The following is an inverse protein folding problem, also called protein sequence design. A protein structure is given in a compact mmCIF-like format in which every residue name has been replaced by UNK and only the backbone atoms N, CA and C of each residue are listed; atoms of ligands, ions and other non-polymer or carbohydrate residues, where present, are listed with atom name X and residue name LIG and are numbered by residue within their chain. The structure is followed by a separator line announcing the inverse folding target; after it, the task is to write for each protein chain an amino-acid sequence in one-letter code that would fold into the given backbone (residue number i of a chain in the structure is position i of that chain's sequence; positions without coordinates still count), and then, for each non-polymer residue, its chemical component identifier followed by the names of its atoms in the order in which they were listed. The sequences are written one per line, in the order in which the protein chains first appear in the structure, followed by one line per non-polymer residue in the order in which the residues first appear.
data_IF_094064914148
#
_entry.id   IF_094064914148
#
_cell.length_a   1.000
_cell.length_b   1.000
_cell.length_c   1.000
_cell.angle_alpha   90.00
_cell.angle_beta   90.00
_cell.angle_gamma   90.00
#
_symmetry.space_group_name_H-M   'P 1'
#
loop_
_entity.id
_entity.type
_entity.pdbx_description
1 polymer ?
#
# COMPACT_ATOMS: atom_id res chain seq x y z
N UNK A 1 -32.68 -4.95 16.59
CA UNK A 1 -32.36 -6.10 16.11
C UNK A 1 -31.29 -5.58 15.66
N UNK A 2 -29.92 -6.67 15.56
CA UNK A 2 -28.90 -6.98 15.19
C UNK A 2 -28.30 -6.57 13.73
N UNK A 3 -27.21 -5.66 13.76
CA UNK A 3 -26.40 -6.19 12.14
C UNK A 3 -25.95 -7.57 12.15
N UNK A 4 -25.46 -7.83 10.48
CA UNK A 4 -25.02 -8.39 9.82
C UNK A 4 -23.31 -8.49 11.01
N UNK A 5 -22.85 -7.10 11.10
CA UNK A 5 -21.39 -6.97 11.51
C UNK A 5 -22.01 -7.46 13.27
N UNK A 6 -22.90 -6.43 13.42
CA UNK A 6 -23.01 -6.34 15.11
C UNK A 6 -23.33 -8.14 15.91
N UNK A 7 -24.25 -9.10 14.70
CA UNK A 7 -24.86 -10.45 15.11
C UNK A 7 -23.32 -11.31 15.30
N UNK A 8 -22.14 -11.13 13.96
CA UNK A 8 -21.04 -11.65 13.79
C UNK A 8 -20.57 -10.93 15.00
N UNK A 9 -19.82 -10.05 15.52
CA UNK A 9 -19.45 -9.66 16.58
C UNK A 9 -19.98 -10.19 17.92
N UNK A 10 -21.22 -10.01 17.79
CA UNK A 10 -21.66 -10.53 19.21
C UNK A 10 -21.15 -12.05 19.48
N UNK A 11 -21.59 -12.88 18.29
CA UNK A 11 -21.32 -14.19 18.33
C UNK A 11 -20.06 -14.67 19.05
N UNK A 12 -19.14 -14.04 18.07
CA UNK A 12 -17.54 -14.54 18.02
C UNK A 12 -17.18 -13.54 20.27
N UNK A 13 -18.15 -12.66 20.20
CA UNK A 13 -18.42 -12.20 21.72
C UNK A 13 -18.37 -13.34 22.71
N UNK A 14 -19.60 -13.87 22.39
CA UNK A 14 -20.47 -14.96 23.11
C UNK A 14 -19.43 -16.45 23.69
N UNK A 15 -18.40 -16.62 21.98
CA UNK A 15 -17.59 -17.83 22.26
C UNK A 15 -16.29 -17.33 22.64
N UNK A 16 -16.12 -16.49 23.10
CA UNK A 16 -14.97 -15.75 23.92
C UNK A 16 -15.69 -15.68 25.28
N UNK A 17 -16.52 -15.98 25.73
CA UNK A 17 -17.52 -15.63 26.64
C UNK A 17 -17.03 -14.37 27.62
N UNK A 18 -17.61 -13.41 26.50
CA UNK A 18 -17.03 -11.88 27.19
C UNK A 18 -18.52 -11.15 27.04
N UNK A 19 -18.65 -10.25 27.98
CA UNK A 19 -19.59 -9.68 28.58
C UNK A 19 -19.99 -8.02 27.24
N UNK A 20 -20.57 -7.17 27.11
CA UNK A 20 -20.38 -6.47 26.74
C UNK A 20 -19.87 -5.18 27.69
N UNK A 21 -20.08 -5.32 28.62
CA UNK A 21 -19.20 -4.59 29.61
C UNK A 21 -17.72 -5.03 30.06
N UNK A 22 -17.32 -5.96 29.32
CA UNK A 22 -16.23 -6.86 29.62
C UNK A 22 -15.39 -6.38 28.15
N UNK A 23 -16.04 -6.10 27.07
CA UNK A 23 -15.88 -6.14 25.66
C UNK A 23 -15.49 -4.48 25.65
N UNK A 24 -16.19 -3.37 26.32
CA UNK A 24 -16.01 -2.19 26.84
C UNK A 24 -15.09 -1.65 27.26
N UNK A 25 -15.18 -2.48 28.57
CA UNK A 25 -13.43 -2.01 29.24
C UNK A 25 -12.15 -2.62 28.71
N UNK A 26 -12.18 -3.60 27.81
CA UNK A 26 -10.89 -3.65 27.06
C UNK A 26 -11.08 -3.36 25.70
N UNK A 27 -11.67 -2.44 25.53
CA UNK A 27 -11.66 -1.54 23.88
C UNK A 27 -11.51 -0.11 24.43
N UNK A 28 -11.91 0.69 25.50
CA UNK A 28 -12.39 1.77 25.42
C UNK A 28 -13.31 2.26 25.10
N UNK A 29 -14.00 1.57 24.92
CA UNK A 29 -15.50 1.91 24.21
C UNK A 29 -16.53 2.01 25.12
N UNK A 30 -17.52 2.91 25.81
CA UNK A 30 -18.75 2.76 26.35
C UNK A 30 -19.72 1.97 26.13
N UNK A 31 -20.25 1.15 27.29
CA UNK A 31 -21.20 0.26 26.75
C UNK A 31 -22.04 0.32 25.99
N UNK A 32 -22.35 1.55 26.30
CA UNK A 32 -23.99 1.97 25.03
C UNK A 32 -23.83 1.76 23.76
N UNK A 33 -22.20 2.57 23.29
CA UNK A 33 -21.33 2.95 22.03
C UNK A 33 -21.57 0.98 21.52
N UNK A 34 -20.74 0.27 22.68
CA UNK A 34 -20.89 -0.72 21.85
C UNK A 34 -22.34 -1.42 21.17
N UNK A 35 -23.20 -1.29 22.60
CA UNK A 35 -24.37 -1.68 22.19
C UNK A 35 -25.34 -1.28 20.79
N UNK A 36 -24.89 0.22 20.49
CA UNK A 36 -25.52 0.86 19.26
C UNK A 36 -24.81 0.19 18.02
N UNK A 37 -23.72 -0.21 18.26
CA UNK A 37 -22.62 -0.53 17.06
C UNK A 37 -23.07 -2.02 17.00
N UNK A 38 -22.93 -3.05 17.40
CA UNK A 38 -23.80 -4.24 17.44
C UNK A 38 -24.90 -4.22 16.88
N UNK A 39 -25.77 -3.01 17.43
CA UNK A 39 -27.33 -2.81 16.58
C UNK A 39 -27.43 -2.09 15.66
N UNK A 40 -26.05 -1.94 15.11
CA UNK A 40 -26.38 -1.21 13.77
C UNK A 40 -27.48 0.51 13.87
N UNK A 41 -26.83 1.01 15.06
CA UNK A 41 -27.32 2.35 15.82
C UNK A 41 -26.70 3.52 15.14
N UNK A 42 -25.33 3.18 14.61
CA UNK A 42 -24.30 4.36 14.37
C UNK A 42 -23.42 3.53 13.44
N UNK A 43 -22.56 4.08 13.03
CA UNK A 43 -21.83 4.50 12.17
C UNK A 43 -20.54 3.72 12.75
N UNK A 44 -19.69 2.48 12.12
CA UNK A 44 -18.57 2.04 13.04
C UNK A 44 -17.32 2.71 12.02
N UNK A 45 -16.56 3.34 12.73
CA UNK A 45 -15.40 3.59 12.38
C UNK A 45 -13.72 2.73 12.02
N UNK A 46 -12.98 3.14 11.40
CA UNK A 46 -11.86 2.65 11.25
C UNK A 46 -11.41 2.08 12.49
N UNK A 47 -11.02 3.08 13.13
CA UNK A 47 -10.75 3.11 14.98
C UNK A 47 -11.21 1.71 15.80
N UNK A 48 -12.42 2.13 15.45
CA UNK A 48 -13.13 1.17 16.40
C UNK A 48 -13.47 -0.42 16.09
N UNK A 49 -13.39 -0.65 15.09
CA UNK A 49 -13.19 -1.91 13.86
C UNK A 49 -11.95 -2.36 14.51
N UNK A 50 -11.05 -1.55 14.18
CA UNK A 50 -9.54 -1.92 14.81
C UNK A 50 -9.58 -2.76 16.00
N UNK A 51 -10.07 -1.90 17.15
CA UNK A 51 -10.45 -2.75 18.31
C UNK A 51 -11.42 -3.64 18.37
N UNK A 52 -12.34 -4.01 17.64
CA UNK A 52 -13.30 -5.20 17.44
C UNK A 52 -11.95 -6.24 16.80
N UNK A 53 -11.48 -6.14 16.09
CA UNK A 53 -10.90 -7.38 15.22
C UNK A 53 -10.10 -7.58 16.67
N UNK A 54 -8.83 -6.61 17.30
CA UNK A 54 -7.94 -7.19 18.16
C UNK A 54 -8.64 -7.48 19.49
N UNK A 55 -9.54 -7.12 20.02
CA UNK A 55 -10.38 -8.08 21.00
C UNK A 55 -11.03 -9.40 20.99
N UNK A 56 -11.30 -9.42 19.72
CA UNK A 56 -12.41 -10.30 19.75
C UNK A 56 -11.54 -11.61 19.04
N UNK A 57 -10.05 -11.47 18.86
CA UNK A 57 -8.88 -12.02 18.47
C UNK A 57 -9.66 -12.89 16.85
N UNK A 58 -9.99 -11.75 16.07
CA UNK A 58 -10.48 -12.33 14.85
C UNK A 58 -9.73 -12.77 13.69
N UNK A 59 -9.04 -13.69 13.47
CA UNK A 59 -8.08 -14.18 12.53
C UNK A 59 -8.68 -13.60 11.10
N UNK A 60 -7.26 -13.87 9.81
CA UNK A 60 -7.98 -12.81 8.63
C UNK A 60 -8.79 -13.38 7.65
N UNK A 61 -9.56 -14.05 8.57
CA UNK A 61 -11.08 -14.67 8.02
C UNK A 61 -11.80 -14.05 8.85
N UNK A 62 -12.35 -13.94 9.84
CA UNK A 62 -13.44 -13.71 10.46
C UNK A 62 -13.29 -12.07 10.43
N UNK A 63 -12.09 -11.54 10.45
CA UNK A 63 -11.69 -10.04 10.32
C UNK A 63 -12.18 -9.40 9.23
N UNK A 64 -11.63 -10.07 8.21
CA UNK A 64 -12.57 -9.53 6.73
C UNK A 64 -13.69 -9.17 6.46
N UNK A 65 -14.61 -10.56 7.55
CA UNK A 65 -15.90 -11.12 7.22
C UNK A 65 -16.31 -9.67 7.93
N UNK A 66 -16.12 -9.50 9.43
CA UNK A 66 -16.45 -8.46 9.95
C UNK A 66 -16.51 -6.82 9.18
N UNK A 67 -15.22 -6.34 8.61
CA UNK A 67 -14.84 -5.40 7.59
C UNK A 67 -16.06 -4.85 6.80
N UNK A 68 -16.22 -6.22 5.77
CA UNK A 68 -17.15 -6.43 4.88
C UNK A 68 -18.31 -6.55 5.53
N UNK A 69 -19.05 -6.59 6.79
CA UNK A 69 -20.26 -6.38 7.43
C UNK A 69 -20.14 -4.75 7.52
N UNK A 70 -19.04 -4.26 8.03
CA UNK A 70 -18.76 -3.10 8.92
C UNK A 70 -19.36 -2.18 7.85
N UNK A 71 -18.69 -2.13 6.67
CA UNK A 71 -19.02 -1.53 5.12
C UNK A 71 -20.17 -1.71 4.64
N UNK A 72 -20.94 -2.91 4.32
CA UNK A 72 -22.30 -2.71 4.22
C UNK A 72 -23.28 -2.01 5.53
N UNK A 73 -22.93 -2.55 6.57
CA UNK A 73 -23.58 -1.97 8.11
C UNK A 73 -23.70 -0.29 7.98
N UNK A 74 -22.55 0.11 7.03
CA UNK A 74 -22.64 1.68 7.49
C UNK A 74 -23.22 2.43 5.75
N UNK A 75 -23.43 1.85 4.90
CA UNK A 75 -24.17 1.98 3.79
C UNK A 75 -25.22 1.57 4.12
N UNK A 76 -25.56 0.57 4.92
CA UNK A 76 -27.10 0.53 4.88
C UNK A 76 -27.87 1.96 5.92
N UNK A 77 -26.61 2.24 7.26
CA UNK A 77 -26.62 3.40 8.15
C UNK A 77 -27.34 4.63 7.52
N UNK A 78 -26.40 4.84 6.22
CA UNK A 78 -26.29 6.57 5.40
C UNK A 78 -27.67 7.13 5.24
N UNK A 79 -28.65 6.24 5.37
CA UNK A 79 -30.54 7.00 5.63
C UNK A 79 -30.21 7.47 4.35
N UNK A 80 -30.85 6.98 3.46
CA UNK A 80 -31.97 7.57 2.35
C UNK A 80 -32.53 6.68 1.40
N UNK A 81 -33.45 6.73 0.84
CA UNK A 81 -33.75 6.10 -0.35
C UNK A 81 -32.79 6.35 -1.67
N UNK A 82 -31.75 6.60 -1.64
CA UNK A 82 -30.92 6.88 -2.65
C UNK A 82 -30.57 5.47 -3.44
N UNK A 83 -30.70 5.38 -4.46
CA UNK A 83 -30.22 3.81 -5.20
C UNK A 83 -29.15 3.45 -5.55
N UNK A 84 -28.20 4.90 -5.20
CA UNK A 84 -26.69 4.83 -5.43
C UNK A 84 -26.00 4.19 -4.41
N UNK A 85 -26.42 4.45 -2.51
CA UNK A 85 -26.35 3.39 -2.11
C UNK A 85 -26.59 2.32 -1.71
N UNK A 86 -27.90 2.05 -1.94
CA UNK A 86 -28.60 0.55 -2.51
C UNK A 86 -27.71 -0.15 -3.51
N UNK A 87 -27.66 0.43 -4.48
CA UNK A 87 -26.54 -0.16 -5.43
C UNK A 87 -25.25 -0.61 -5.31
N UNK A 88 -24.87 -0.04 -4.48
CA UNK A 88 -23.42 -0.14 -3.72
C UNK A 88 -23.04 -1.39 -3.32
N UNK A 89 -24.59 -0.97 -1.95
CA UNK A 89 -24.31 -2.16 -0.75
C UNK A 89 -24.96 -3.48 -1.92
N UNK A 90 -25.64 -3.52 -2.78
CA UNK A 90 -25.69 -4.85 -3.62
C UNK A 90 -25.24 -5.66 -4.81
N UNK A 91 -24.07 -4.20 -5.53
CA UNK A 91 -22.66 -4.83 -5.65
C UNK A 91 -21.55 -5.23 -5.05
N UNK A 92 -21.64 -4.80 -3.71
CA UNK A 92 -21.07 -5.25 -2.65
C UNK A 92 -21.47 -6.54 -2.19
N UNK A 93 -22.51 -6.83 -2.21
CA UNK A 93 -23.40 -8.04 -1.46
C UNK A 93 -22.90 -9.26 -2.92
N UNK A 94 -23.05 -8.68 -3.98
CA UNK A 94 -22.90 -9.44 -4.85
C UNK A 94 -21.29 -10.65 -5.26
N UNK A 95 -20.71 -9.60 -5.11
CA UNK A 95 -19.14 -9.93 -4.97
C UNK A 95 -18.71 -11.03 -3.71
N UNK A 96 -19.57 -10.79 -3.20
CA UNK A 96 -19.10 -11.08 -1.84
C UNK A 96 -20.16 -12.11 -1.17
N UNK A 97 -20.89 -12.80 -2.40
CA UNK A 97 -21.76 -13.69 -2.20
C UNK A 97 -21.20 -15.52 -1.33
N UNK A 98 -19.78 -15.79 -2.42
CA UNK A 98 -19.23 -16.57 -1.81
C UNK A 98 -18.05 -16.89 -0.13
N UNK A 99 -18.21 -15.45 0.02
CA UNK A 99 -17.12 -15.34 1.43
C UNK A 99 -18.02 -14.85 2.68
N UNK A 100 -19.34 -15.01 2.77
CA UNK A 100 -20.10 -14.39 3.58
C UNK A 100 -20.77 -15.65 4.64
N UNK A 101 -21.42 -16.08 5.37
CA UNK A 101 -21.90 -17.14 5.86
C UNK A 101 -23.55 -16.63 5.19
N UNK A 102 -23.88 -18.24 4.88
CA UNK A 102 -25.39 -18.17 4.31
C UNK A 102 -26.58 -17.41 5.12
N UNK A 103 -26.27 -17.06 6.08
CA UNK A 103 -27.16 -16.76 6.78
C UNK A 103 -26.92 -14.85 6.88
N UNK A 104 -25.48 -14.75 7.00
CA UNK A 104 -25.40 -12.80 6.91
C UNK A 104 -25.64 -12.18 5.36
N UNK A 105 -25.52 -13.52 4.86
CA UNK A 105 -25.87 -13.05 3.04
C UNK A 105 -27.55 -12.67 2.89
N UNK A 106 -28.46 -13.73 3.47
CA UNK A 106 -30.02 -13.83 3.14
C UNK A 106 -30.21 -12.95 3.99
N UNK A 107 -29.84 -12.62 5.51
CA UNK A 107 -29.89 -10.78 6.28
C UNK A 107 -29.91 -10.20 5.39
N UNK A 108 -28.56 -9.59 4.65
CA UNK A 108 -28.08 -8.50 3.89
C UNK A 108 -29.45 -8.42 2.83
N UNK A 109 -29.39 -9.57 2.05
CA UNK A 109 -30.51 -9.48 0.97
C UNK A 109 -31.84 -9.52 1.13
N UNK A 110 -32.17 -9.48 2.51
CA UNK A 110 -33.28 -9.52 2.68
C UNK A 110 -33.76 -7.82 3.15
N UNK A 111 -32.65 -7.04 3.23
CA UNK A 111 -32.37 -5.56 3.94
C UNK A 111 -32.70 -5.20 2.70
N UNK A 112 -31.45 -5.12 1.68
CA UNK A 112 -31.91 -4.29 0.80
C UNK A 112 -33.03 -4.56 -0.09
N UNK A 113 -33.78 -5.92 -0.20
CA UNK A 113 -35.23 -5.82 -0.80
C UNK A 113 -36.68 -4.71 -0.15
N UNK A 114 -36.46 -5.15 1.72
CA UNK A 114 -37.06 -3.93 2.46
C UNK A 114 -36.93 -2.95 2.03
N UNK A 115 -36.00 -2.22 1.43
CA UNK A 115 -35.60 -0.84 1.63
C UNK A 115 -35.43 -0.54 0.12
N UNK A 116 -35.37 -1.58 -0.83
CA UNK A 116 -35.59 -0.95 -2.56
C UNK A 116 -36.72 -1.67 -3.14
N UNK A 117 -37.80 -1.51 -2.67
CA UNK A 117 -39.66 -1.08 -3.60
C UNK A 117 -39.31 -0.52 -4.55
N UNK A 118 -38.12 -0.60 -5.36
CA UNK A 118 -38.46 0.05 -6.86
C UNK A 118 -38.35 -1.44 -8.24
N UNK A 119 -39.52 -1.37 -8.60
CA UNK A 119 -39.13 -2.26 -10.08
C UNK A 119 -38.26 -1.88 -11.00
N UNK A 120 -37.03 -2.69 -11.16
CA UNK A 120 -36.16 -2.77 -12.15
C UNK A 120 -36.93 -2.82 -13.57
N UNK A 121 -37.16 -2.29 -14.90
CA UNK A 121 -36.33 -2.38 -15.79
C UNK A 121 -36.06 -0.64 -16.65
N UNK A 122 -34.94 0.11 -16.30
CA UNK A 122 -34.67 1.27 -16.95
C UNK A 122 -33.37 1.60 -16.75
N UNK A 123 -32.09 0.66 -16.33
CA UNK A 123 -30.76 0.82 -16.22
C UNK A 123 -29.82 0.47 -17.16
N UNK A 124 -30.01 -0.38 -18.38
CA UNK A 124 -29.03 -0.86 -19.60
C UNK A 124 -29.44 0.77 -20.28
N UNK A 125 -28.20 1.54 -20.32
CA UNK A 125 -28.19 1.77 -21.63
C UNK A 125 -27.51 3.73 -21.02
N UNK A 126 -26.58 3.67 -20.76
CA UNK A 126 -25.67 4.60 -20.91
C UNK A 126 -24.30 4.89 -20.63
N UNK A 127 -23.12 4.24 -21.56
CA UNK A 127 -21.79 4.53 -21.68
C UNK A 127 -20.97 3.83 -22.57
N UNK A 128 -21.30 3.67 -23.72
CA UNK A 128 -20.67 2.98 -24.82
C UNK A 128 -20.20 4.83 -25.70
N UNK A 129 -18.90 5.07 -24.94
CA UNK A 129 -18.54 5.90 -25.87
C UNK A 129 -17.01 5.79 -25.98
N UNK A 130 -16.48 5.18 -27.17
CA UNK A 130 -15.23 4.80 -27.41
C UNK A 130 -14.30 6.10 -27.85
N UNK A 131 -13.31 6.98 -27.17
CA UNK A 131 -12.58 7.65 -27.55
C UNK A 131 -11.45 7.27 -28.65
N UNK A 132 -11.42 7.14 -30.08
CA UNK A 132 -9.96 7.11 -30.66
C UNK A 132 -8.88 7.47 -30.09
N UNK A 133 -8.12 6.61 -29.81
CA UNK A 133 -7.00 6.77 -29.27
C UNK A 133 -5.62 7.26 -30.72
N UNK A 134 -4.91 7.95 -30.47
CA UNK A 134 -3.67 8.24 -31.45
C UNK A 134 -2.98 7.05 -31.50
N UNK A 135 -1.79 6.66 -32.25
CA UNK A 135 -1.35 5.82 -32.76
C UNK A 135 -0.13 6.28 -31.89
N UNK A 136 0.06 5.79 -30.04
CA UNK A 136 1.66 5.81 -29.53
C UNK A 136 2.19 4.82 -29.89
N UNK A 137 3.28 5.73 -30.06
CA UNK A 137 4.43 5.04 -30.42
C UNK A 137 4.85 4.47 -28.68
N UNK A 138 4.84 2.96 -28.83
CA UNK A 138 5.08 2.06 -27.94
C UNK A 138 6.83 2.51 -27.27
N UNK A 139 6.75 3.57 -26.36
CA UNK A 139 7.92 3.62 -25.41
C UNK A 139 8.33 2.82 -24.69
N UNK A 140 9.06 1.47 -24.68
CA UNK A 140 9.46 0.05 -24.02
C UNK A 140 9.41 0.60 -22.66
N UNK A 141 8.26 0.42 -21.81
CA UNK A 141 8.39 0.63 -20.24
C UNK A 141 9.59 0.42 -19.46
N UNK A 142 10.23 0.80 -19.26
CA UNK A 142 11.43 0.82 -18.15
C UNK A 142 11.62 -0.65 -17.27
N UNK A 143 10.50 -0.47 -16.89
CA UNK A 143 10.05 -1.48 -16.09
C UNK A 143 10.30 -2.90 -16.95
N UNK A 144 9.88 -2.90 -18.15
CA UNK A 144 10.44 -4.29 -19.00
C UNK A 144 11.64 -4.60 -19.40
N UNK A 145 12.80 -3.98 -18.85
CA UNK A 145 14.14 -3.79 -19.13
C UNK A 145 14.76 -4.73 -17.98
N UNK A 146 13.89 -4.74 -16.96
CA UNK A 146 14.28 -5.11 -15.56
C UNK A 146 14.43 -6.59 -15.42
N UNK A 147 15.18 -7.24 -15.48
CA UNK A 147 15.02 -8.92 -15.63
C UNK A 147 14.56 -9.15 -14.36
N UNK A 148 13.82 -10.36 -14.34
CA UNK A 148 13.29 -11.33 -13.18
C UNK A 148 14.04 -11.42 -11.55
N UNK A 149 15.73 -11.73 -12.69
CA UNK A 149 16.75 -11.75 -11.15
C UNK A 149 16.87 -10.05 -10.48
N UNK A 150 17.09 -9.46 -11.28
CA UNK A 150 17.54 -7.98 -10.84
C UNK A 150 16.24 -7.46 -9.67
N UNK A 151 15.01 -7.63 -10.40
CA UNK A 151 13.73 -7.18 -9.82
C UNK A 151 13.64 -8.11 -8.11
N UNK A 152 14.09 -9.34 -8.02
CA UNK A 152 14.16 -10.10 -6.98
C UNK A 152 15.05 -9.66 -6.13
N UNK A 153 16.45 -9.73 -6.61
CA UNK A 153 17.70 -9.31 -5.52
C UNK A 153 16.67 -7.55 -4.94
N UNK A 154 16.66 -6.83 -5.76
CA UNK A 154 16.14 -5.74 -5.36
C UNK A 154 15.16 -6.06 -3.89
N UNK A 155 14.19 -6.47 -4.36
CA UNK A 155 13.12 -6.71 -3.77
C UNK A 155 13.69 -7.09 -2.26
N UNK A 156 14.58 -8.33 -2.25
CA UNK A 156 15.24 -9.26 -1.25
C UNK A 156 16.10 -8.13 -0.25
N UNK A 157 16.92 -7.04 -0.96
CA UNK A 157 17.87 -6.41 -0.55
C UNK A 157 17.11 -5.11 0.35
N UNK A 158 15.91 -4.64 -0.16
CA UNK A 158 15.22 -4.01 0.68
C UNK A 158 14.52 -4.31 1.64
N UNK A 159 13.87 -5.68 1.57
CA UNK A 159 13.70 -6.30 3.02
C UNK A 159 14.71 -6.64 4.03
N UNK A 160 16.23 -6.93 3.70
CA UNK A 160 16.96 -7.33 4.24
C UNK A 160 17.55 -5.87 5.16
N UNK A 161 17.34 -4.70 4.48
CA UNK A 161 17.60 -3.46 5.21
C UNK A 161 16.29 -3.22 6.28
N UNK A 162 15.31 -3.47 5.75
CA UNK A 162 14.00 -3.16 6.48
C UNK A 162 14.26 -4.36 8.22
N UNK A 163 14.63 -5.59 7.77
CA UNK A 163 14.56 -6.49 8.91
C UNK A 163 16.23 -5.82 10.05
N UNK A 164 17.09 -5.16 9.82
CA UNK A 164 18.22 -4.97 10.41
C UNK A 164 17.70 -3.83 11.62
N UNK A 165 16.90 -3.21 10.95
CA UNK A 165 16.17 -2.08 11.92
C UNK A 165 14.45 -2.53 12.47
N UNK A 166 13.93 -3.26 12.29
CA UNK A 166 12.20 -3.25 12.26
C UNK A 166 11.90 -4.23 12.20
N UNK A 167 11.33 -4.74 13.46
CA UNK A 167 10.54 -5.88 14.03
C UNK A 167 9.15 -5.93 12.72
N UNK A 168 9.65 -7.31 11.87
CA UNK A 168 8.34 -7.59 11.41
C UNK A 168 7.81 -6.95 10.02
N UNK A 169 6.12 -6.15 10.54
CA UNK A 169 5.23 -5.39 9.55
C UNK A 169 5.51 -4.10 10.67
N UNK A 170 5.88 -3.89 11.29
CA UNK A 170 6.31 -2.81 11.95
C UNK A 170 6.60 -1.37 10.50
N UNK A 171 5.38 -0.50 10.40
CA UNK A 171 5.72 0.59 9.36
C UNK A 171 7.08 1.28 9.50
N UNK A 172 7.62 1.44 8.43
CA UNK A 172 9.36 1.97 8.36
C UNK A 172 9.26 3.24 8.86
N UNK A 173 9.95 3.68 10.04
CA UNK A 173 10.58 4.85 10.74
C UNK A 173 11.71 5.49 9.88
N UNK A 174 11.59 6.50 8.86
CA UNK A 174 12.12 7.02 7.84
C UNK A 174 13.28 7.86 8.88
N UNK A 175 12.99 8.82 9.68
CA UNK A 175 14.11 9.01 10.89
C UNK A 175 15.36 8.00 11.65
N UNK A 176 14.64 7.00 11.68
CA UNK A 176 14.94 5.90 12.35
C UNK A 176 16.46 5.86 11.34
N UNK A 177 15.53 5.15 10.20
CA UNK A 177 16.35 4.47 9.07
C UNK A 177 17.52 5.14 8.39
N UNK A 178 17.21 6.59 8.68
CA UNK A 178 18.39 7.01 7.90
C UNK A 178 19.10 7.51 8.39
N UNK A 179 19.21 7.88 10.03
CA UNK A 179 20.49 7.98 11.11
C UNK A 179 20.70 6.54 10.92
N UNK A 180 20.09 5.46 10.77
CA UNK A 180 20.98 4.19 10.68
C UNK A 180 22.30 4.16 9.43
N UNK A 181 21.45 4.66 8.86
CA UNK A 181 22.23 4.21 6.93
C UNK A 181 23.42 5.31 7.26
N UNK A 182 23.19 7.11 7.57
CA UNK A 182 24.26 7.60 8.15
C UNK A 182 25.47 7.40 8.75
N UNK A 183 24.81 6.63 10.12
CA UNK A 183 26.18 6.30 11.05
C UNK A 183 26.98 4.96 10.11
N UNK A 184 26.30 4.02 9.24
CA UNK A 184 27.01 3.17 8.49
C UNK A 184 27.67 3.37 7.43
N UNK A 185 27.25 4.20 6.67
CA UNK A 185 28.11 4.81 5.36
C UNK A 185 28.51 6.22 5.21
N UNK A 186 29.67 6.29 5.17
CA UNK A 186 30.71 7.78 5.67
C UNK A 186 30.31 8.15 4.16
N UNK A 187 29.90 7.83 3.28
CA UNK A 187 29.82 8.20 1.67
C UNK A 187 28.43 9.11 1.68
N UNK A 188 27.41 8.45 2.86
CA UNK A 188 25.94 9.01 2.90
C UNK A 188 25.35 9.73 3.70
N UNK A 189 25.12 10.92 3.56
CA UNK A 189 24.17 12.08 4.49
C UNK A 189 23.20 12.51 4.26
N UNK A 190 22.47 13.38 5.18
CA UNK A 190 20.82 13.80 4.43
C UNK A 190 20.77 14.84 5.60
N UNK A 191 20.28 15.93 5.28
CA UNK A 191 19.87 16.88 6.16
C UNK A 191 18.52 17.45 6.33
N UNK A 192 17.80 17.71 6.94
CA UNK A 192 16.15 18.61 6.93
C UNK A 192 16.46 20.05 6.81
N UNK A 193 16.02 20.67 5.59
CA UNK A 193 16.08 21.80 5.70
C UNK A 193 14.57 22.59 5.73
N UNK A 194 14.63 23.69 6.40
CA UNK A 194 13.15 24.37 6.23
C UNK A 194 12.52 24.83 4.61
N UNK A 195 13.34 24.88 3.97
CA UNK A 195 13.37 25.44 2.69
C UNK A 195 14.17 24.41 1.55
N UNK A 196 13.74 24.12 0.53
CA UNK A 196 14.69 23.59 -0.68
C UNK A 196 15.47 24.87 -0.89
N UNK A 197 16.82 24.86 -1.81
CA UNK A 197 17.18 25.91 -2.70
C UNK A 197 16.54 26.58 -3.41
N UNK A 198 16.32 27.76 -4.00
CA UNK A 198 14.94 28.68 -4.69
C UNK A 198 15.05 27.86 -6.33
N UNK A 199 16.75 26.91 -6.48
CA UNK A 199 16.32 26.69 -8.01
C UNK A 199 15.54 25.38 -8.20
N UNK A 200 15.54 24.65 -6.50
CA UNK A 200 15.12 23.51 -6.82
C UNK A 200 13.36 23.54 -6.06
N UNK A 201 12.64 24.62 -5.63
CA UNK A 201 11.82 25.46 -4.97
C UNK A 201 10.37 24.54 -5.50
N UNK A 202 10.32 23.74 -4.79
CA UNK A 202 8.49 23.31 -4.85
C UNK A 202 8.52 21.66 -4.68
N UNK A 203 10.12 20.98 -5.06
CA UNK A 203 10.73 19.82 -5.38
C UNK A 203 10.34 18.82 -3.81
N UNK A 204 10.27 17.29 -3.43
CA UNK A 204 9.98 16.82 -2.55
C UNK A 204 11.57 16.50 -1.37
N UNK A 205 12.31 16.43 -2.41
CA UNK A 205 13.76 16.08 -1.97
C UNK A 205 14.92 16.02 -3.28
N UNK A 206 15.95 16.66 -2.80
CA UNK A 206 17.13 16.55 -3.58
C UNK A 206 18.30 15.90 -3.39
N UNK A 207 18.83 15.12 -4.35
CA UNK A 207 20.43 14.31 -4.13
C UNK A 207 21.87 15.42 -4.36
N UNK A 208 22.21 15.96 -3.73
CA UNK A 208 23.61 16.63 -3.65
C UNK A 208 24.61 15.71 -3.89
N UNK A 209 25.60 15.54 -5.36
CA UNK A 209 26.95 14.45 -5.20
C UNK A 209 28.37 15.23 -4.72
N UNK A 210 29.09 15.34 -4.20
CA UNK A 210 30.29 15.61 -4.14
C UNK A 210 31.24 14.25 -3.89
N UNK A 211 32.24 14.84 -3.87
CA UNK A 211 33.81 13.97 -3.89
C UNK A 211 33.84 12.82 -2.89
N UNK A 212 33.23 13.01 -1.88
CA UNK A 212 33.28 12.08 -0.62
C UNK A 212 31.91 11.43 -0.46
N UNK A 213 31.07 11.63 -1.47
CA UNK A 213 29.73 11.12 -1.00
C UNK A 213 28.48 11.64 -1.56
N UNK A 214 26.96 11.87 -1.11
CA UNK A 214 26.07 12.35 -1.55
C UNK A 214 25.15 12.61 -0.11
N UNK A 215 24.68 14.16 -0.26
CA UNK A 215 23.43 14.07 0.82
C UNK A 215 22.49 14.35 0.14
N UNK A 216 21.20 13.76 0.56
CA UNK A 216 19.96 13.80 0.42
C UNK A 216 19.51 15.12 1.42
N UNK A 217 18.90 16.27 0.50
CA UNK A 217 18.05 17.21 1.32
C UNK A 217 16.68 16.52 1.46
N UNK A 218 16.15 16.65 2.09
CA UNK A 218 14.15 17.19 2.46
C UNK A 218 13.79 18.45 2.26
N UNK A 219 12.58 18.42 2.72
CA UNK A 219 11.93 19.68 2.96
C UNK A 219 11.13 19.94 4.27
N UNK A 220 11.43 20.00 5.18
CA UNK A 220 10.95 19.71 6.80
C UNK A 220 9.96 19.58 6.66
N UNK A 221 8.65 20.39 6.55
CA UNK A 221 7.44 20.41 6.41
C UNK A 221 6.56 18.84 5.73
N UNK A 222 7.29 18.43 4.41
CA UNK A 222 7.12 17.07 3.68
C UNK A 222 8.03 16.26 4.50
N UNK A 223 8.92 16.33 5.24
CA UNK A 223 9.76 15.34 6.13
C UNK A 223 9.03 14.59 7.18
N UNK A 224 8.24 15.43 7.78
CA UNK A 224 7.75 15.16 9.23
C UNK A 224 6.02 14.75 8.38
N UNK A 225 5.61 15.79 7.37
CA UNK A 225 4.29 14.49 6.81
C UNK A 225 4.56 13.52 6.60
N UNK A 226 5.94 12.63 5.92
CA UNK A 226 6.12 11.12 5.61
C UNK A 226 6.20 10.39 6.98
N UNK A 227 6.93 11.31 8.30
CA UNK A 227 6.94 10.74 9.50
C UNK A 227 5.68 10.57 10.07
N UNK A 228 4.47 11.16 9.73
CA UNK A 228 3.43 11.25 10.65
C UNK A 228 2.30 9.99 9.55
N UNK A 229 2.90 9.61 8.31
CA UNK A 229 2.43 8.52 7.57
C UNK A 229 1.87 8.89 6.32
N UNK A 230 2.37 10.36 5.72
CA UNK A 230 1.53 10.29 4.31
C UNK A 230 2.34 9.64 3.33
N UNK A 231 1.31 8.40 2.43
CA UNK A 231 1.97 8.12 1.49
C UNK A 231 2.95 8.17 0.35
N UNK A 232 2.18 9.04 -0.44
CA UNK A 232 3.23 9.58 -1.29
C UNK A 232 4.29 10.14 -0.38
N UNK A 233 4.22 10.66 0.38
CA UNK A 233 5.41 11.36 1.16
C UNK A 233 6.60 10.16 1.66
N UNK A 234 6.14 8.87 2.06
CA UNK A 234 7.08 8.16 2.52
C UNK A 234 7.69 6.96 1.54
N UNK A 235 6.97 7.30 0.58
CA UNK A 235 7.16 6.39 -1.19
C UNK A 235 8.61 7.31 -1.49
N UNK A 236 8.10 9.12 -1.58
CA UNK A 236 9.72 9.58 -1.94
C UNK A 236 10.98 9.54 -1.32
N UNK A 237 10.53 9.50 0.21
CA UNK A 237 11.19 9.07 0.66
C UNK A 237 12.47 7.92 0.68
N UNK A 238 11.25 6.43 0.61
CA UNK A 238 12.20 5.47 0.14
C UNK A 238 13.07 5.45 -0.91
N UNK A 239 12.64 6.12 -1.96
CA UNK A 239 12.57 6.18 -3.18
C UNK A 239 14.16 7.14 -3.71
N UNK A 240 14.40 7.84 -2.72
CA UNK A 240 15.57 8.54 -2.38
C UNK A 240 16.59 7.85 -1.65
N UNK A 241 16.51 6.98 -0.64
CA UNK A 241 16.88 5.79 0.02
C UNK A 241 17.40 5.05 -1.40
N UNK A 242 16.24 4.50 -2.33
CA UNK A 242 16.99 3.47 -3.23
C UNK A 242 18.08 4.04 -4.29
N UNK A 243 17.92 5.06 -4.19
CA UNK A 243 18.88 5.63 -5.07
C UNK A 243 20.59 5.79 -4.61
N UNK A 244 20.08 6.02 -3.24
CA UNK A 244 21.59 5.67 -2.30
C UNK A 244 21.84 4.39 -2.42
N UNK A 245 21.18 3.28 -2.48
CA UNK A 245 21.63 2.09 -2.18
C UNK A 245 22.26 1.02 -3.52
N UNK A 246 21.16 1.74 -4.61
CA UNK A 246 21.02 1.17 -6.20
C UNK A 246 22.26 1.32 -6.69
N UNK A 247 22.48 2.60 -6.46
CA UNK A 247 23.16 4.14 -7.18
C UNK A 247 23.81 4.58 -6.58
N UNK A 248 24.52 4.68 -5.71
CA UNK A 248 25.59 5.44 -4.88
C UNK A 248 26.62 5.49 -5.76
N UNK A 249 27.11 4.69 -6.72
CA UNK A 249 28.47 5.58 -7.99
C UNK A 249 27.77 6.25 -9.12
N UNK A 250 26.56 6.59 -9.44
CA UNK A 250 26.09 7.22 -10.30
C UNK A 250 26.05 8.64 -9.49
N UNK A 251 25.81 9.07 -8.27
CA UNK A 251 25.76 10.32 -7.38
C UNK A 251 26.97 10.79 -7.07
N UNK A 252 28.15 9.95 -7.41
CA UNK A 252 29.62 9.94 -6.97
C UNK A 252 29.85 11.45 -7.84
N UNK A 253 29.70 12.40 -8.66
CA UNK A 253 30.22 13.23 -9.25
C UNK A 253 30.42 14.87 -8.98
N UNK A 254 31.46 14.91 -8.75
CA UNK A 254 31.79 16.82 -8.01
C UNK A 254 30.57 17.64 -8.64
N UNK A 255 29.97 18.47 -7.35
CA UNK A 255 29.05 19.15 -7.03
C UNK A 255 27.98 19.22 -8.05
N UNK A 256 26.99 17.85 -8.39
CA UNK A 256 25.92 17.52 -9.27
C UNK A 256 24.50 17.82 -8.39
N UNK A 257 23.97 18.18 -8.94
CA UNK A 257 22.33 17.96 -8.39
C UNK A 257 21.53 17.42 -9.24
N UNK A 258 21.01 15.83 -8.48
CA UNK A 258 19.80 15.41 -8.96
C UNK A 258 18.87 15.37 -8.43
N UNK A 259 17.81 15.44 -9.51
CA UNK A 259 16.28 15.41 -9.13
C UNK A 259 15.05 14.32 -9.54
N UNK A 260 14.60 13.74 -8.96
CA UNK A 260 13.64 12.89 -9.63
C UNK A 260 12.90 13.33 -10.74
N UNK A 261 12.91 12.37 -11.93
CA UNK A 261 12.05 12.43 -12.96
C UNK A 261 10.83 13.23 -12.91
N UNK A 262 9.90 12.98 -12.10
CA UNK A 262 8.46 13.26 -11.97
C UNK A 262 8.60 14.77 -11.44
N UNK A 263 9.30 15.44 -11.12
CA UNK A 263 9.98 16.82 -10.40
C UNK A 263 10.39 17.36 -11.75
N UNK A 264 11.03 16.92 -12.39
CA UNK A 264 11.54 17.62 -13.54
C UNK A 264 10.61 17.96 -14.85
N UNK A 265 9.46 16.84 -14.71
CA UNK A 265 8.23 16.86 -15.92
C UNK A 265 7.28 17.89 -15.47
N UNK A 266 7.45 18.78 -14.25
CA UNK A 266 6.56 19.87 -13.54
C UNK A 266 7.41 21.21 -13.67
N UNK A 267 8.81 21.12 -14.40
CA UNK A 267 9.71 22.46 -14.19
C UNK A 267 10.45 22.38 -15.75
N UNK A 268 9.99 23.08 -16.48
CA UNK A 268 11.12 23.72 -17.76
C UNK A 268 12.25 24.22 -17.00
N UNK A 269 13.33 24.19 -16.86
CA UNK A 269 14.92 24.19 -16.11
C UNK A 269 14.74 26.01 -16.55
N UNK A 270 14.31 26.73 -15.75
CA UNK A 270 14.50 28.04 -15.89
C UNK A 270 15.88 28.55 -15.64
N UNK A 271 16.61 28.82 -16.55
CA UNK A 271 17.84 29.96 -16.15
C UNK A 271 18.52 29.22 -15.35
N UNK A 272 19.66 28.16 -15.27
CA UNK A 272 20.51 27.14 -14.50
C UNK A 272 21.87 27.98 -15.59
N UNK A 273 22.75 28.35 -14.64
CA UNK A 273 24.30 28.65 -15.79
C UNK A 273 24.83 27.72 -16.20
N UNK A 274 25.57 27.22 -16.55
CA UNK A 274 26.01 26.63 -17.56
C UNK A 274 27.03 25.78 -16.80
N UNK A 275 27.61 26.24 -15.68
CA UNK A 275 28.88 25.54 -14.32
C UNK A 275 27.76 24.86 -13.72
N UNK A 276 26.25 25.06 -13.38
CA UNK A 276 25.44 24.58 -12.23
C UNK A 276 24.37 23.57 -13.14
N UNK A 277 25.54 22.52 -14.06
CA UNK A 277 25.10 21.61 -14.62
C UNK A 277 23.91 20.31 -13.71
N UNK A 278 22.21 20.53 -13.55
CA UNK A 278 21.66 19.83 -12.96
C UNK A 278 22.14 18.72 -14.26
N UNK A 279 23.07 17.69 -13.36
CA UNK A 279 23.04 16.28 -14.84
C UNK A 279 22.19 15.23 -14.17
N UNK A 280 21.04 15.57 -15.27
CA UNK A 280 20.85 14.80 -15.08
C UNK A 280 20.91 13.34 -15.43
N UNK A 281 21.63 12.65 -14.63
CA UNK A 281 22.21 10.91 -15.75
C UNK A 281 21.48 9.99 -15.10
N UNK A 282 20.43 9.71 -14.38
CA UNK A 282 19.78 8.77 -13.73
C UNK A 282 18.85 8.33 -14.84
N UNK A 283 19.16 7.17 -15.46
CA UNK A 283 18.54 6.65 -16.80
C UNK A 283 16.91 6.12 -16.51
N UNK A 284 16.41 6.01 -17.03
CA UNK A 284 14.96 5.03 -17.18
C UNK A 284 14.73 4.02 -16.34
N UNK A 285 15.47 3.27 -16.48
CA UNK A 285 15.88 1.88 -15.56
C UNK A 285 15.83 2.17 -13.91
N UNK A 286 17.01 2.96 -13.83
CA UNK A 286 17.97 3.39 -12.37
C UNK A 286 16.57 3.90 -11.79
N UNK A 287 15.71 4.61 -12.09
CA UNK A 287 14.21 5.12 -11.59
C UNK A 287 13.20 4.29 -11.12
N UNK A 288 13.15 3.71 -12.01
CA UNK A 288 12.42 1.97 -12.09
C UNK A 288 12.83 1.35 -11.13
N UNK A 289 13.87 0.82 -11.00
CA UNK A 289 14.86 0.08 -9.82
C UNK A 289 14.56 0.83 -8.31
N UNK A 290 15.04 2.40 -8.40
CA UNK A 290 14.50 2.78 -6.86
C UNK A 290 12.97 2.80 -6.75
N UNK A 291 12.28 3.50 -7.95
CA UNK A 291 10.57 3.33 -7.58
C UNK A 291 9.89 1.55 -7.07
N UNK A 292 10.44 0.39 -7.52
CA UNK A 292 10.54 -0.90 -7.02
C UNK A 292 11.21 -1.44 -5.34
N UNK A 293 12.48 -0.32 -5.51
CA UNK A 293 12.98 -0.54 -4.31
C UNK A 293 12.39 0.31 -2.98
N UNK A 294 11.72 1.32 -3.50
CA UNK A 294 10.88 1.85 -2.13
C UNK A 294 9.72 1.75 -1.99
N UNK A 295 8.86 0.77 -3.04
CA UNK A 295 7.90 -0.01 -2.56
C UNK A 295 8.08 -1.03 -1.85
N UNK A 296 9.52 -1.87 -2.05
CA UNK A 296 9.43 -2.92 -1.65
C UNK A 296 10.08 -2.70 -0.02
N UNK A 297 10.43 -1.82 -0.12
CA UNK A 297 10.67 -1.40 1.46
C UNK A 297 9.77 -1.02 2.26
N UNK A 298 8.91 -0.14 1.63
CA UNK A 298 7.42 0.49 2.79
C UNK A 298 7.26 -1.55 3.03
N UNK A 299 6.62 -2.03 1.42
CA UNK A 299 5.95 -3.33 1.51
C UNK A 299 6.83 -4.60 1.36
N UNK A 300 6.93 -5.36 3.03
CA UNK A 300 7.80 -6.39 2.53
C UNK A 300 7.18 -7.69 1.23
N UNK A 301 7.69 -7.94 0.67
CA UNK A 301 7.86 -8.63 -0.95
C UNK A 301 6.58 -9.97 -0.33
N UNK A 302 6.97 -10.58 0.81
CA UNK A 302 6.65 -11.53 1.84
C UNK A 302 4.92 -11.97 1.78
N UNK A 303 4.52 -10.51 1.93
CA UNK A 303 2.99 -10.22 2.48
C UNK A 303 2.27 -10.43 1.02
N UNK A 304 3.44 -10.87 0.19
CA UNK A 304 2.72 -10.92 -1.39
C UNK A 304 2.09 -12.45 -1.45
N UNK A 305 2.85 -13.28 -0.68
CA UNK A 305 2.80 -14.54 -0.64
C UNK A 305 1.63 -14.96 0.33
N UNK A 306 1.19 -14.11 1.54
CA UNK A 306 -0.20 -14.12 2.18
C UNK A 306 -1.41 -13.92 1.45
N UNK A 307 -0.97 -13.57 0.40
CA UNK A 307 -2.53 -13.17 -0.81
C UNK A 307 -3.20 -12.11 -0.09
N UNK A 308 -2.80 -11.09 0.69
CA UNK A 308 -3.42 -10.15 0.70
C UNK A 308 -3.85 -9.06 0.08
N UNK A 309 -4.89 -8.76 0.06
CA UNK A 309 -5.35 -7.85 -1.25
C UNK A 309 -4.74 -6.72 -1.10
N UNK A 310 -4.68 -5.91 -2.74
CA UNK A 310 -3.19 -4.79 -2.72
C UNK A 310 -3.93 -3.36 -2.32
N UNK A 311 -5.17 -3.65 -2.00
CA UNK A 311 -5.56 -2.35 -1.24
C UNK A 311 -4.76 -2.25 0.41
N UNK A 312 -5.09 -3.54 0.77
CA UNK A 312 -4.61 -3.36 2.23
C UNK A 312 -2.92 -3.42 2.30
N UNK A 313 -2.12 -3.93 1.44
CA UNK A 313 -1.25 -3.89 1.41
C UNK A 313 -0.15 -1.94 1.27
N UNK A 314 -1.25 -1.25 0.50
CA UNK A 314 -1.06 0.24 0.36
C UNK A 314 -1.62 0.45 1.40
N UNK A 315 -2.87 0.67 2.51
CA UNK A 315 -3.30 1.52 3.33
C UNK A 315 -2.77 1.05 4.63
N UNK A 316 -2.04 -0.47 4.91
CA UNK A 316 -1.37 -1.18 6.26
C UNK A 316 0.08 -0.36 6.52
N UNK A 317 0.82 -0.26 5.16
CA UNK A 317 1.75 -0.24 5.08
C UNK A 317 1.98 1.74 4.59
N UNK A 318 0.87 1.83 4.11
CA UNK A 318 1.24 3.45 4.17
C UNK A 318 1.99 3.68 2.86
N UNK A 319 1.77 3.03 1.70
CA UNK A 319 1.91 3.09 0.21
C UNK A 319 1.04 3.68 -0.28
N UNK A 320 1.07 3.86 -2.21
CA UNK A 320 0.38 4.23 -3.21
C UNK A 320 -0.18 3.09 -4.00
N UNK A 321 -1.33 2.73 -3.36
CA UNK A 321 -2.06 1.28 -4.61
C UNK A 321 -1.75 1.07 -5.94
N UNK A 322 -1.60 2.56 -6.43
CA UNK A 322 -0.63 2.41 -7.99
C UNK A 322 0.27 1.65 -7.93
N UNK A 323 1.56 1.95 -7.21
CA UNK A 323 2.54 1.19 -6.62
C UNK A 323 2.42 -0.25 -6.71
N UNK A 324 1.66 -0.30 -5.61
CA UNK A 324 1.92 -1.80 -5.11
C UNK A 324 1.00 -2.84 -6.27
N UNK A 325 0.17 -2.06 -7.35
CA UNK A 325 -0.32 -2.81 -8.66
C UNK A 325 0.35 -3.07 -9.24
N UNK A 326 1.72 -2.34 -9.47
CA UNK A 326 2.49 -2.12 -10.75
C UNK A 326 3.41 -3.41 -10.01
N UNK A 327 4.06 -3.32 -8.82
CA UNK A 327 4.86 -4.52 -8.01
C UNK A 327 4.15 -5.44 -8.11
N UNK A 328 2.69 -5.85 -7.85
CA UNK A 328 2.08 -7.31 -7.95
C UNK A 328 2.39 -7.70 -9.45
N UNK A 329 1.83 -6.84 -10.38
CA UNK A 329 1.98 -7.31 -11.92
C UNK A 329 3.05 -8.36 -12.15
N UNK A 330 4.17 -8.00 -11.44
CA UNK A 330 5.04 -8.24 -12.10
C UNK A 330 5.49 -9.50 -11.02
N UNK A 331 5.40 -9.24 -10.04
CA UNK A 331 5.18 -10.33 -8.79
C UNK A 331 4.71 -11.71 -9.03
N UNK A 332 3.20 -11.69 -10.21
CA UNK A 332 3.12 -12.50 -10.60
C UNK A 332 3.70 -13.58 -11.74
N UNK A 333 4.91 -13.10 -12.22
CA UNK A 333 5.42 -13.68 -13.25
C UNK A 333 6.43 -14.61 -12.60
N UNK A 334 5.85 -16.09 -13.75
CA UNK A 334 6.98 -17.25 -13.32
C UNK A 334 8.16 -17.15 -12.70
N UNK A 335 8.88 -16.42 -14.13
CA UNK A 335 10.48 -16.51 -13.70
C UNK A 335 10.74 -15.46 -12.50
N UNK A 336 10.06 -14.40 -11.88
CA UNK A 336 10.21 -13.81 -10.92
C UNK A 336 10.06 -14.76 -9.73
N UNK A 337 9.06 -15.25 -9.81
CA UNK A 337 8.79 -16.10 -8.16
C UNK A 337 9.76 -17.51 -8.39
N UNK A 338 10.79 -17.84 -9.28
CA UNK A 338 11.66 -18.53 -9.62
C UNK A 338 12.93 -18.27 -8.98
N UNK A 339 13.01 -16.72 -9.74
CA UNK A 339 14.30 -16.13 -9.00
C UNK A 339 14.10 -16.01 -7.55
N UNK A 340 13.15 -15.55 -7.00
CA UNK A 340 13.28 -15.12 -5.75
C UNK A 340 13.07 -16.65 -5.31
N UNK A 341 12.59 -17.81 -5.39
CA UNK A 341 13.36 -18.94 -4.95
C UNK A 341 14.44 -19.75 -5.13
N UNK A 342 15.31 -18.75 -6.07
CA UNK A 342 16.73 -19.32 -6.22
C UNK A 342 17.55 -18.55 -5.33
N UNK A 343 17.03 -17.20 -5.25
CA UNK A 343 17.83 -16.16 -3.84
C UNK A 343 17.66 -17.23 -2.44
N UNK A 344 16.49 -17.13 -2.33
CA UNK A 344 15.99 -17.88 -0.70
C UNK A 344 16.63 -19.44 -0.77
N UNK A 345 16.76 -20.02 -1.95
CA UNK A 345 17.65 -21.12 -1.51
C UNK A 345 18.92 -20.68 -1.64
N UNK A 346 20.00 -20.05 -2.19
CA UNK A 346 21.32 -19.59 -2.40
C UNK A 346 21.30 -19.28 -0.13
N UNK A 347 20.39 -18.94 -0.18
CA UNK A 347 20.88 -17.87 1.45
C UNK A 347 20.48 -18.92 2.50
N UNK A 348 20.16 -20.43 2.22
CA UNK A 348 19.97 -21.39 2.85
C UNK A 348 18.72 -22.06 3.70
N UNK A 349 17.64 -21.02 3.06
CA UNK A 349 16.35 -20.81 3.36
C UNK A 349 15.39 -22.22 2.74
N UNK A 350 15.59 -23.65 2.90
CA UNK A 350 15.07 -24.61 2.30
C UNK A 350 13.87 -25.08 2.15
N UNK A 351 13.27 -24.49 3.84
CA UNK A 351 11.57 -23.76 3.84
C UNK A 351 11.13 -22.59 4.35
N UNK A 352 10.68 -22.72 2.88
CA UNK A 352 9.94 -21.29 2.81
C UNK A 352 8.72 -21.00 1.66
N UNK A 353 7.97 -20.75 2.10
CA UNK A 353 6.43 -20.72 1.69
C UNK A 353 6.38 -20.32 -0.23
N UNK A 354 7.44 -19.62 -0.28
CA UNK A 354 7.42 -19.13 -2.00
C UNK A 354 8.07 -20.88 -2.96
N UNK A 355 8.47 -21.45 -2.56
CA UNK A 355 7.96 -23.19 -2.92
C UNK A 355 6.76 -23.97 -3.01
N UNK A 356 5.95 -23.38 -2.27
CA UNK A 356 5.08 -24.14 -2.42
C UNK A 356 3.87 -23.09 -3.19
N UNK A 357 4.34 -21.98 -2.86
CA UNK A 357 3.65 -21.10 -4.08
C UNK A 357 3.70 -21.20 -5.32
N UNK A 358 4.95 -22.41 -6.08
CA UNK A 358 5.71 -22.40 -7.02
C UNK A 358 5.12 -23.74 -7.47
N UNK A 359 4.77 -24.89 -6.29
CA UNK A 359 4.07 -26.09 -6.73
C UNK A 359 2.64 -26.57 -6.45
N UNK A 360 2.02 -25.79 -6.00
CA UNK A 360 0.60 -25.41 -5.77
C UNK A 360 0.22 -25.25 -8.20
N UNK A 361 -0.73 -25.77 -8.79
CA UNK A 361 -1.56 -25.55 -9.44
C UNK A 361 -2.35 -24.30 -9.00
N UNK A 362 -2.20 -23.45 -8.44
CA UNK A 362 -2.64 -21.80 -8.25
C UNK A 362 -2.10 -20.93 -8.74
N UNK A 363 -1.27 -20.85 -9.89
CA UNK A 363 -0.66 -20.29 -10.92
C UNK A 363 -2.21 -20.11 -11.59
N UNK A 364 -2.97 -19.41 -11.48
CA UNK A 364 -3.85 -19.43 -12.11
C UNK A 364 -3.74 -17.80 -12.81
N UNK A 365 -3.58 -17.21 -13.78
CA UNK A 365 -3.16 -15.74 -14.40
C UNK A 365 -4.14 -15.22 -14.81
N UNK A 366 -5.86 -15.80 -14.02
CA UNK A 366 -7.14 -15.65 -14.18
C UNK A 366 -7.48 -14.35 -13.59
N UNK A 367 -6.43 -13.35 -13.02
CA UNK A 367 -6.54 -12.29 -12.23
C UNK A 367 -5.99 -11.03 -12.65
N UNK A 368 -5.78 -10.84 -13.33
CA UNK A 368 -5.16 -9.74 -14.56
C UNK A 368 -5.98 -8.38 -14.31
#
# INVERSE_FOLDING_TARGET
MRTGFGRRAALRRTELRMSQADFARLSGIAPARVSNLEHGRTNIGDDVMSQYIRILQADGSLAHELRQLQSISNSLLSNSSDPKALREAKALLDGLADKLSGEDFEWIKSRIAARGNVELPSLLYASNKVKRSKPRVSRKNPWDEMGPERFAEICVSALDLRRELFKDYEPVKFDILLDYIAAQNIRFDYEIVESLPAQIEGAFAAIFGHSSGHTILFEEERFVSACAGVHFLRHVIAHEIAHHFLHAESLLSEDGLFLPVQEMAKRRPVDLRPEEQIRVDISTLEEAEAELFATALIVPWEKLLEGTELLFLSKDYGEQLGAVQAFRRRWNQKAVLEAFATIVFVRGEIKHPIYDYLSEERWHPRHC
#
